data_IF_509333412270
#
_entry.id   IF_509333412270
#
_cell.length_a   1.000
_cell.length_b   1.000
_cell.length_c   1.000
_cell.angle_alpha   90.00
_cell.angle_beta   90.00
_cell.angle_gamma   90.00
#
_symmetry.space_group_name_H-M   'P 1'
#
loop_
_entity.id
_entity.type
_entity.pdbx_description
1 polymer ?
#
# COMPACT_ATOMS: atom_id res chain seq x y z
N UNK A 1 -0.41 -11.30 -14.92
CA UNK A 1 0.41 -9.51 -14.20
C UNK A 1 1.46 -10.19 -12.97
N UNK A 2 0.92 -10.76 -11.78
CA UNK A 2 1.85 -11.43 -10.65
C UNK A 2 2.78 -12.33 -11.55
N UNK A 3 2.47 -13.05 -11.91
CA UNK A 3 3.93 -13.93 -12.23
C UNK A 3 4.46 -13.55 -13.25
N UNK A 4 4.71 -12.62 -14.16
CA UNK A 4 5.47 -11.92 -14.92
C UNK A 4 6.35 -11.53 -14.50
N UNK A 5 5.98 -10.93 -13.07
CA UNK A 5 7.06 -9.49 -11.89
C UNK A 5 7.95 -10.73 -11.22
N UNK A 6 6.94 -11.99 -10.64
CA UNK A 6 7.62 -12.92 -10.03
C UNK A 6 8.90 -13.78 -10.98
N UNK A 7 8.71 -14.17 -12.09
CA UNK A 7 9.76 -14.20 -13.37
C UNK A 7 10.49 -13.57 -13.15
N UNK A 8 10.71 -12.47 -13.36
CA UNK A 8 11.63 -11.24 -13.25
C UNK A 8 12.40 -11.16 -12.09
N UNK A 9 11.60 -11.32 -11.33
CA UNK A 9 12.25 -11.44 -9.68
C UNK A 9 13.15 -12.52 -9.75
N UNK A 10 12.48 -13.39 -10.13
CA UNK A 10 13.45 -15.24 -9.44
C UNK A 10 14.77 -15.37 -10.54
N UNK A 11 14.86 -14.38 -12.10
CA UNK A 11 15.63 -14.55 -12.55
C UNK A 11 16.32 -13.87 -12.55
N UNK A 12 16.21 -12.52 -11.43
CA UNK A 12 17.16 -11.72 -10.57
C UNK A 12 17.91 -12.06 -9.80
N UNK A 13 17.19 -12.93 -8.87
CA UNK A 13 17.70 -14.12 -7.52
C UNK A 13 18.40 -14.98 -8.42
N UNK A 14 18.42 -15.43 -9.68
CA UNK A 14 19.07 -17.35 -10.02
C UNK A 14 20.46 -16.04 -10.85
N UNK A 15 20.43 -15.01 -11.01
CA UNK A 15 21.76 -14.42 -11.41
C UNK A 15 22.51 -13.66 -9.94
N UNK A 16 21.85 -13.93 -8.79
CA UNK A 16 22.49 -13.70 -7.42
C UNK A 16 22.38 -11.95 -7.53
N UNK A 17 21.74 -11.25 -8.10
CA UNK A 17 21.58 -9.59 -8.37
C UNK A 17 20.67 -9.35 -7.07
N UNK A 18 19.68 -9.74 -6.75
CA UNK A 18 18.70 -9.57 -5.98
C UNK A 18 18.54 -10.56 -4.45
N UNK A 19 19.35 -10.41 -3.63
CA UNK A 19 18.98 -11.72 -2.50
C UNK A 19 17.36 -11.74 -2.06
N UNK A 20 16.97 -12.89 -1.83
CA UNK A 20 15.67 -13.24 -1.50
C UNK A 20 15.46 -14.11 0.07
N UNK A 21 15.00 -13.37 1.27
CA UNK A 21 14.87 -14.08 2.16
C UNK A 21 13.51 -15.03 1.65
N UNK A 22 13.37 -16.20 1.64
CA UNK A 22 12.41 -17.01 1.77
C UNK A 22 11.62 -16.81 3.07
N UNK A 23 10.41 -17.27 2.64
CA UNK A 23 9.39 -17.90 4.07
C UNK A 23 9.54 -19.48 4.30
N UNK A 24 10.28 -19.65 5.83
CA UNK A 24 10.52 -20.82 6.02
C UNK A 24 9.53 -21.61 5.45
N UNK A 25 8.25 -21.84 5.57
CA UNK A 25 7.36 -22.70 5.14
C UNK A 25 7.07 -22.75 3.43
N UNK A 26 6.79 -21.78 2.52
CA UNK A 26 6.37 -22.19 1.24
C UNK A 26 7.65 -21.21 0.30
N UNK A 27 9.03 -21.35 0.55
CA UNK A 27 9.83 -20.51 -0.45
C UNK A 27 9.22 -19.44 -0.96
N UNK A 28 8.55 -18.66 -0.36
CA UNK A 28 8.14 -17.37 -1.33
C UNK A 28 8.93 -16.45 -0.66
N UNK A 29 8.98 -15.05 -1.37
CA UNK A 29 10.03 -13.82 -1.18
C UNK A 29 9.23 -13.35 -0.30
N UNK A 30 10.00 -13.71 1.39
CA UNK A 30 9.45 -13.00 2.71
C UNK A 30 10.23 -11.27 2.19
N UNK A 31 11.20 -10.93 1.91
CA UNK A 31 11.70 -9.75 1.83
C UNK A 31 12.81 -10.16 0.50
N UNK A 32 12.74 -8.91 -0.40
CA UNK A 32 13.79 -9.17 -1.19
C UNK A 32 14.93 -7.68 -0.52
N UNK A 33 16.26 -7.99 -0.61
CA UNK A 33 17.23 -7.14 -0.75
C UNK A 33 18.17 -7.08 -2.02
N UNK A 34 18.38 -6.02 -1.76
CA UNK A 34 19.90 -5.72 -3.04
C UNK A 34 21.19 -6.26 -2.58
N UNK A 35 22.05 -6.79 -3.01
CA UNK A 35 23.32 -6.28 -2.94
C UNK A 35 24.28 -5.58 -2.56
N UNK A 36 24.96 -4.87 -1.53
CA UNK A 36 25.88 -3.53 -1.78
C UNK A 36 26.27 -3.38 -3.03
N UNK A 37 27.22 -3.91 -3.58
CA UNK A 37 27.59 -4.11 -5.10
C UNK A 37 26.78 -3.92 -5.87
N UNK A 38 25.37 -4.59 -5.87
CA UNK A 38 24.77 -4.19 -6.81
C UNK A 38 23.93 -3.17 -7.20
N UNK A 39 23.49 -2.79 -5.86
CA UNK A 39 23.10 -1.17 -5.58
C UNK A 39 24.07 -0.15 -5.79
N UNK A 40 25.01 -0.55 -5.59
CA UNK A 40 26.22 0.76 -5.74
C UNK A 40 26.56 0.25 -7.56
N UNK A 41 26.14 -0.28 -8.27
CA UNK A 41 26.36 -0.38 -9.50
C UNK A 41 25.28 -0.53 -10.33
N UNK A 42 23.74 -0.16 -9.16
CA UNK A 42 22.44 0.44 -10.35
C UNK A 42 22.74 2.05 -9.84
N UNK A 43 23.09 2.21 -8.91
CA UNK A 43 23.61 3.85 -8.28
C UNK A 43 24.02 4.26 -9.83
N UNK A 44 25.48 3.30 -9.62
CA UNK A 44 26.52 4.42 -10.65
C UNK A 44 25.73 4.30 -12.18
N UNK A 45 25.01 3.22 -13.11
CA UNK A 45 24.20 3.12 -13.96
C UNK A 45 23.25 4.38 -14.36
N UNK A 46 22.84 4.44 -13.22
CA UNK A 46 21.30 5.00 -12.93
C UNK A 46 21.97 6.87 -13.07
N UNK A 47 23.36 7.00 -12.95
CA UNK A 47 24.13 8.49 -12.89
C UNK A 47 24.86 8.90 -14.63
N UNK A 48 24.90 7.17 -14.73
CA UNK A 48 25.71 7.25 -16.34
C UNK A 48 24.40 7.65 -17.42
N UNK A 49 23.56 6.87 -17.24
CA UNK A 49 22.01 7.26 -18.07
C UNK A 49 21.62 8.34 -17.60
N UNK A 50 21.89 9.06 -16.56
CA UNK A 50 20.82 10.11 -15.79
C UNK A 50 19.28 10.02 -15.99
N UNK A 51 19.39 8.65 -15.06
CA UNK A 51 17.69 7.95 -14.87
C UNK A 51 17.04 8.82 -13.71
N UNK A 52 17.93 8.66 -12.65
CA UNK A 52 17.50 9.10 -11.77
C UNK A 52 18.31 9.75 -10.84
N UNK A 53 17.57 11.42 -10.20
CA UNK A 53 18.35 11.90 -9.39
C UNK A 53 18.25 11.76 -7.87
N UNK A 54 18.76 11.84 -6.82
CA UNK A 54 18.83 11.02 -5.54
C UNK A 54 19.09 12.29 -4.66
N UNK A 55 18.27 12.78 -3.98
CA UNK A 55 18.46 13.93 -2.92
C UNK A 55 17.86 13.29 -1.48
N UNK A 56 19.06 13.50 -0.95
CA UNK A 56 18.93 13.44 1.14
C UNK A 56 18.62 15.14 1.59
N UNK A 57 17.61 14.87 2.56
CA UNK A 57 17.18 15.62 3.44
C UNK A 57 17.29 15.72 4.35
N UNK A 58 18.54 16.44 4.95
CA UNK A 58 18.76 16.10 6.14
C UNK A 58 18.05 17.17 7.69
N UNK A 59 18.18 16.78 8.73
CA UNK A 59 17.30 17.50 9.81
C UNK A 59 18.36 18.44 10.57
N UNK A 60 19.18 18.67 10.12
CA UNK A 60 20.48 19.62 11.25
C UNK A 60 19.92 20.92 11.20
N UNK A 61 19.85 21.24 11.83
CA UNK A 61 19.76 23.09 12.49
C UNK A 61 19.09 23.80 11.40
N UNK A 62 18.00 24.11 10.86
CA UNK A 62 17.40 24.49 9.98
C UNK A 62 17.90 24.54 8.12
N UNK A 63 19.11 23.98 8.10
CA UNK A 63 20.41 23.72 7.00
C UNK A 63 19.51 22.39 6.17
N UNK A 64 19.36 23.17 4.41
CA UNK A 64 19.36 21.44 3.80
C UNK A 64 20.29 20.92 2.81
N UNK A 65 20.80 19.83 2.94
CA UNK A 65 21.93 19.87 2.37
C UNK A 65 22.17 18.56 0.90
N UNK A 66 22.40 18.94 0.25
CA UNK A 66 22.72 17.77 -1.45
C UNK A 66 23.98 17.19 -0.83
N UNK A 67 23.67 15.37 -1.15
CA UNK A 67 24.73 14.64 -1.57
C UNK A 67 25.05 14.50 -2.84
N UNK A 68 26.10 15.41 -3.02
CA UNK A 68 26.65 15.12 -4.56
C UNK A 68 27.12 13.81 -4.59
N UNK A 69 27.05 13.04 -5.41
CA UNK A 69 27.87 11.77 -5.51
C UNK A 69 29.04 12.00 -6.08
N UNK A 70 30.32 11.84 -5.64
CA UNK A 70 31.41 12.57 -6.60
C UNK A 70 31.90 13.93 -7.63
N UNK A 71 32.06 14.82 -7.28
CA UNK A 71 32.59 15.88 -8.39
C UNK A 71 33.17 14.90 -9.65
N UNK A 72 32.54 15.71 -10.68
CA UNK A 72 33.51 15.95 -11.67
C UNK A 72 33.29 16.00 -13.14
N UNK A 73 33.27 17.61 -13.57
CA UNK A 73 33.04 18.02 -15.30
C UNK A 73 33.32 16.80 -16.04
N UNK A 74 31.70 16.11 -16.64
CA UNK A 74 32.20 15.82 -18.29
C UNK A 74 30.56 16.30 -18.95
N UNK A 75 31.17 17.56 -19.84
CA UNK A 75 29.76 17.96 -21.00
C UNK A 75 29.47 17.04 -21.85
N UNK A 76 27.98 16.37 -21.43
CA UNK A 76 27.55 15.39 -22.88
C UNK A 76 26.05 15.85 -22.67
N UNK A 77 25.75 16.35 -24.36
CA UNK A 77 24.86 16.73 -24.67
C UNK A 77 23.08 15.98 -23.97
N UNK A 78 22.48 17.05 -23.16
CA UNK A 78 20.75 17.03 -23.63
C UNK A 78 20.19 15.20 -23.20
N UNK A 79 20.12 14.80 -21.72
CA UNK A 79 19.15 14.12 -21.32
C UNK A 79 19.09 14.63 -20.07
N UNK A 80 17.83 15.62 -19.48
CA UNK A 80 17.55 15.71 -18.49
C UNK A 80 16.92 15.25 -17.68
N UNK A 81 17.19 14.70 -16.40
CA UNK A 81 16.22 14.07 -15.23
C UNK A 81 15.39 14.19 -15.08
N UNK A 82 14.70 13.15 -15.50
CA UNK A 82 12.98 13.22 -15.00
C UNK A 82 12.70 12.29 -13.80
N UNK A 83 13.42 11.75 -12.97
CA UNK A 83 12.69 11.12 -11.79
C UNK A 83 13.74 11.66 -10.89
N UNK A 84 12.96 11.98 -9.72
CA UNK A 84 13.41 12.54 -7.97
C UNK A 84 13.53 10.88 -7.43
N UNK A 85 14.39 11.06 -6.13
CA UNK A 85 14.06 10.02 -4.91
C UNK A 85 14.81 11.08 -4.07
N UNK A 86 13.61 11.24 -2.94
CA UNK A 86 13.81 11.95 -1.77
C UNK A 86 14.41 11.28 -0.66
N UNK A 87 15.16 11.54 -0.17
CA UNK A 87 15.58 10.76 1.29
C UNK A 87 15.10 11.58 2.57
N UNK A 88 14.27 11.50 2.87
CA UNK A 88 13.96 12.15 4.53
C UNK A 88 15.25 11.44 5.82
N UNK A 89 16.15 12.37 6.59
CA UNK A 89 16.92 11.30 7.31
C UNK A 89 16.79 12.08 8.41
N UNK A 90 16.07 11.88 9.54
CA UNK A 90 16.45 12.50 11.12
C UNK A 90 17.44 12.30 11.58
N UNK A 91 17.44 12.84 12.89
CA UNK A 91 18.99 13.08 13.87
C UNK A 91 19.53 11.62 14.18
N UNK A 92 18.49 10.90 14.22
CA UNK A 92 19.63 9.85 14.95
C UNK A 92 20.02 9.04 13.63
N UNK A 93 19.82 8.89 12.09
CA UNK A 93 19.77 8.43 11.27
C UNK A 93 21.37 9.07 10.56
N UNK A 94 21.26 10.25 10.95
CA UNK A 94 21.76 10.84 10.18
C UNK A 94 23.63 11.30 10.53
N UNK A 95 23.10 10.56 12.10
CA UNK A 95 25.43 10.20 12.33
C UNK A 95 25.64 9.14 11.78
N UNK A 96 25.03 8.19 10.83
CA UNK A 96 25.77 6.78 10.56
C UNK A 96 26.30 7.30 9.19
N UNK A 97 25.98 8.42 8.51
CA UNK A 97 26.46 8.68 6.96
C UNK A 97 27.45 9.34 7.36
N UNK A 98 28.65 9.19 6.87
CA UNK A 98 29.82 9.63 7.03
C UNK A 98 29.96 11.06 6.20
N UNK A 99 30.04 12.29 7.01
CA UNK A 99 30.11 13.45 6.38
C UNK A 99 31.17 13.79 5.07
N UNK A 100 30.37 13.27 3.70
CA UNK A 100 30.66 13.49 2.60
C UNK A 100 29.75 14.69 1.90
N UNK A 101 30.35 15.88 1.83
CA UNK A 101 30.48 17.23 0.88
C UNK A 101 28.42 17.33 0.49
N UNK A 102 28.63 18.22 1.86
CA UNK A 102 26.85 18.28 2.07
C UNK A 102 27.44 19.88 2.00
N UNK A 103 26.30 20.11 0.81
CA UNK A 103 25.92 21.34 -0.16
C UNK A 103 25.15 21.81 0.35
N UNK A 104 24.29 23.30 1.04
CA UNK A 104 23.08 24.14 1.31
C UNK A 104 22.30 24.06 0.17
N UNK A 105 20.90 23.42 0.37
CA UNK A 105 20.26 23.82 -1.08
C UNK A 105 19.74 25.50 -0.42
N UNK A 106 19.99 26.13 -1.52
CA UNK A 106 19.87 27.87 -1.85
C UNK A 106 18.58 27.42 -2.96
N UNK A 107 17.31 28.45 -2.19
CA UNK A 107 16.28 28.44 -3.27
C UNK A 107 16.64 28.80 -4.98
N UNK A 108 17.57 29.07 -5.30
CA UNK A 108 18.23 28.86 -6.69
C UNK A 108 18.29 28.22 -7.64
N UNK A 109 18.57 27.47 -7.16
CA UNK A 109 19.13 26.00 -7.78
C UNK A 109 18.04 24.86 -8.18
N UNK A 110 17.43 25.20 -7.46
CA UNK A 110 15.98 24.23 -7.68
C UNK A 110 15.01 24.27 -8.96
N UNK A 111 14.87 25.91 -8.99
CA UNK A 111 13.90 26.41 -10.17
C UNK A 111 14.41 25.79 -11.77
N UNK A 112 15.50 24.72 -11.85
CA UNK A 112 15.77 24.52 -12.87
C UNK A 112 15.30 22.94 -13.34
N UNK A 113 14.77 22.08 -12.26
CA UNK A 113 14.21 21.05 -12.21
C UNK A 113 12.44 20.61 -12.78
N UNK A 114 12.48 21.90 -13.67
CA UNK A 114 11.13 21.71 -14.63
C UNK A 114 10.76 20.57 -15.62
N UNK A 115 11.56 20.09 -15.50
CA UNK A 115 11.76 18.72 -16.37
C UNK A 115 11.32 17.30 -16.16
N UNK A 116 11.16 17.49 -14.56
CA UNK A 116 11.16 16.27 -13.49
C UNK A 116 9.46 15.75 -13.80
N UNK A 117 9.00 14.93 -14.03
CA UNK A 117 7.66 13.75 -14.04
C UNK A 117 7.44 13.15 -12.82
N UNK A 118 8.18 12.46 -12.30
CA UNK A 118 8.22 11.54 -10.89
C UNK A 118 8.74 11.79 -10.35
N UNK A 119 8.11 12.10 -9.03
CA UNK A 119 8.78 12.22 -7.71
C UNK A 119 8.78 11.51 -6.96
N UNK A 120 9.44 10.40 -6.39
CA UNK A 120 9.32 9.42 -5.07
C UNK A 120 10.11 10.06 -3.28
N UNK A 121 9.05 10.19 -2.53
CA UNK A 121 9.67 10.50 -1.35
C UNK A 121 9.92 9.27 -0.58
N UNK A 122 10.75 9.15 0.66
CA UNK A 122 11.34 8.18 1.78
C UNK A 122 11.32 8.97 2.99
N UNK A 123 10.55 8.60 3.57
CA UNK A 123 11.14 9.15 5.49
C UNK A 123 11.71 7.83 6.21
N UNK A 124 12.88 8.20 6.55
CA UNK A 124 13.16 6.91 7.59
C UNK A 124 12.85 7.86 8.74
N UNK A 125 12.63 7.03 9.94
CA UNK A 125 12.07 7.94 10.91
C UNK A 125 10.51 8.45 11.31
N UNK A 126 10.77 9.08 12.21
CA UNK A 126 9.51 10.70 12.53
C UNK A 126 8.49 10.98 11.72
N UNK A 127 7.72 11.71 12.19
CA UNK A 127 6.56 12.24 11.06
C UNK A 127 7.45 13.70 10.52
N UNK A 128 7.33 13.86 9.18
CA UNK A 128 7.91 14.97 8.71
C UNK A 128 7.40 16.49 9.49
N UNK A 129 8.48 16.96 9.93
CA UNK A 129 7.91 17.95 10.92
C UNK A 129 7.86 19.06 10.07
N UNK A 130 7.05 20.15 10.32
CA UNK A 130 6.29 21.06 9.96
C UNK A 130 7.42 22.43 9.17
N UNK A 131 8.87 22.14 9.21
CA UNK A 131 9.99 22.61 8.81
C UNK A 131 10.30 22.00 7.72
N UNK A 132 10.42 20.62 7.73
CA UNK A 132 10.69 19.70 6.95
C UNK A 132 9.53 19.79 5.48
N UNK A 133 8.07 20.24 5.57
CA UNK A 133 7.28 20.48 4.90
C UNK A 133 7.35 21.76 4.07
N UNK A 134 7.43 23.35 4.98
CA UNK A 134 8.02 23.88 4.10
C UNK A 134 9.29 23.92 3.28
N UNK A 135 9.99 23.10 3.36
CA UNK A 135 10.79 22.85 2.48
C UNK A 135 10.51 21.89 1.59
N UNK A 136 9.87 21.72 1.10
CA UNK A 136 9.10 20.65 0.34
C UNK A 136 8.44 21.63 -0.73
N UNK A 137 7.50 21.82 0.08
CA UNK A 137 6.44 23.02 -0.43
C UNK A 137 7.32 24.21 -2.08
N UNK A 138 9.31 24.44 -1.63
CA UNK A 138 9.38 25.43 -2.18
C UNK A 138 10.29 24.14 -3.66
N UNK A 139 10.50 22.93 -3.00
CA UNK A 139 10.80 22.04 -4.15
C UNK A 139 9.58 21.72 -5.13
N UNK A 140 8.30 21.72 -4.48
CA UNK A 140 7.03 21.51 -5.07
C UNK A 140 6.56 22.90 -6.16
N UNK A 141 7.13 23.76 -5.68
CA UNK A 141 7.30 24.90 -6.92
C UNK A 141 8.19 25.15 -8.07
N UNK A 142 9.17 23.64 -8.32
CA UNK A 142 9.76 23.92 -9.12
C UNK A 142 9.40 23.29 -10.41
N UNK A 143 8.71 21.97 -9.93
CA UNK A 143 8.41 20.55 -10.43
C UNK A 143 7.14 20.63 -11.24
N UNK A 144 6.86 21.96 -12.08
CA UNK A 144 5.76 22.00 -12.18
C UNK A 144 5.22 21.21 -13.42
N UNK A 145 5.76 20.80 -14.16
CA UNK A 145 5.67 19.32 -15.10
C UNK A 145 5.85 17.63 -14.22
N UNK A 146 5.27 17.66 -13.35
CA UNK A 146 5.37 16.38 -12.48
C UNK A 146 4.04 15.77 -12.27
N UNK A 147 4.01 14.54 -13.32
CA UNK A 147 2.90 13.73 -13.15
C UNK A 147 2.54 12.24 -12.41
N UNK A 148 3.83 11.95 -11.91
CA UNK A 148 3.86 10.94 -10.25
C UNK A 148 4.36 11.57 -9.33
N UNK A 149 3.75 11.52 -8.22
CA UNK A 149 4.08 11.88 -7.02
C UNK A 149 3.84 10.57 -5.81
N UNK A 150 5.09 10.14 -5.35
CA UNK A 150 4.73 8.79 -4.18
C UNK A 150 5.12 9.78 -2.83
N UNK A 151 4.37 9.59 -1.96
CA UNK A 151 4.31 10.37 -0.37
C UNK A 151 4.32 9.15 0.13
N UNK A 152 4.15 7.94 0.62
CA UNK A 152 4.15 6.79 0.68
C UNK A 152 4.04 7.07 2.40
N UNK A 153 5.01 7.62 2.47
CA UNK A 153 5.18 7.79 4.20
C UNK A 153 4.84 8.98 4.94
N UNK A 154 4.61 9.91 4.20
CA UNK A 154 4.04 11.65 4.57
C UNK A 154 3.01 11.47 5.01
N UNK A 155 2.65 11.96 6.06
CA UNK A 155 1.13 13.12 6.48
C UNK A 155 1.04 14.45 5.29
N UNK A 156 0.60 14.48 4.27
CA UNK A 156 0.55 15.32 3.06
C UNK A 156 -0.66 16.26 3.43
N UNK A 157 -1.20 16.41 4.24
CA UNK A 157 -2.69 17.27 4.90
C UNK A 157 -1.90 17.61 6.48
N UNK A 158 -2.54 18.84 6.59
CA UNK A 158 -2.53 19.44 8.14
C UNK A 158 -1.54 20.39 8.70
N UNK A 159 -1.58 21.27 10.14
CA UNK A 159 -0.30 22.12 10.64
C UNK A 159 0.02 23.11 9.58
N UNK A 160 -1.06 23.63 8.59
CA UNK A 160 -0.43 24.37 7.45
C UNK A 160 0.28 23.53 6.10
N UNK A 161 0.43 22.57 6.11
CA UNK A 161 0.76 21.89 5.18
C UNK A 161 -0.71 21.53 3.69
N UNK A 162 -0.13 22.23 2.50
CA UNK A 162 -0.93 22.42 1.33
C UNK A 162 -0.04 22.49 0.50
N UNK A 163 -0.18 21.73 -0.79
CA UNK A 163 0.64 21.68 -2.10
C UNK A 163 0.51 22.83 -2.51
N UNK A 164 1.52 23.17 -3.25
CA UNK A 164 0.97 24.43 -4.32
C UNK A 164 0.48 24.27 -5.60
N UNK A 165 0.25 25.49 -5.77
CA UNK A 165 -0.77 25.62 -6.96
C UNK A 165 -0.17 24.85 -8.02
N UNK A 166 1.12 25.10 -8.48
CA UNK A 166 1.81 24.64 -9.38
C UNK A 166 1.56 22.95 -9.90
N UNK A 167 1.58 22.37 -8.58
CA UNK A 167 1.51 20.79 -8.80
C UNK A 167 -0.60 20.25 -8.69
N UNK A 168 -1.02 20.50 -10.44
CA UNK A 168 -2.02 20.35 -10.77
C UNK A 168 -2.31 19.00 -11.36
N UNK A 169 -0.96 18.36 -12.36
CA UNK A 169 -1.64 17.88 -13.54
C UNK A 169 -1.30 16.22 -13.14
N UNK A 170 -0.93 15.81 -12.12
CA UNK A 170 -0.35 14.74 -11.32
C UNK A 170 -1.74 13.34 -11.97
N UNK A 171 -1.10 12.31 -12.62
CA UNK A 171 -1.92 11.29 -13.10
C UNK A 171 -1.62 10.23 -11.71
N UNK A 172 -0.67 10.59 -10.84
CA UNK A 172 -0.27 9.81 -9.64
C UNK A 172 -0.26 10.50 -8.36
N UNK A 173 -0.80 9.74 -7.32
CA UNK A 173 -0.82 10.25 -6.21
C UNK A 173 -0.45 9.35 -4.92
N UNK A 174 0.19 9.10 -4.22
CA UNK A 174 -0.15 8.30 -2.98
C UNK A 174 0.66 9.21 -1.82
N UNK A 175 0.24 8.74 -0.61
CA UNK A 175 0.58 9.39 0.76
C UNK A 175 -0.58 9.63 2.36
N UNK A 176 0.00 9.62 3.20
CA UNK A 176 -0.62 9.71 4.33
C UNK A 176 -1.58 10.57 4.44
N UNK A 177 -2.84 10.06 5.01
CA UNK A 177 -3.49 11.54 5.10
C UNK A 177 -4.28 10.84 6.38
N UNK A 178 -4.14 11.95 7.48
CA UNK A 178 -5.36 12.02 8.76
C UNK A 178 -6.67 12.05 8.99
N UNK A 179 -7.74 11.51 9.46
CA UNK A 179 -8.81 12.14 9.33
C UNK A 179 -9.17 13.09 9.36
N UNK A 180 -8.86 13.95 10.59
CA UNK A 180 -9.19 16.14 10.09
C UNK A 180 -8.65 16.47 8.76
N UNK A 181 -7.75 16.20 8.21
CA UNK A 181 -6.92 16.82 6.81
C UNK A 181 -7.67 16.26 5.80
N UNK A 182 -8.66 15.08 5.67
CA UNK A 182 -9.52 14.99 4.60
C UNK A 182 -10.28 16.14 3.90
N UNK A 183 -10.53 17.02 4.86
CA UNK A 183 -11.38 18.47 4.12
C UNK A 183 -10.34 19.28 3.51
N UNK A 184 -9.22 19.24 3.72
CA UNK A 184 -8.08 20.06 3.11
C UNK A 184 -7.90 19.00 1.75
N UNK A 185 -7.59 17.90 1.97
CA UNK A 185 -7.22 17.06 0.57
C UNK A 185 -8.63 17.32 -0.60
N UNK A 186 -10.48 17.03 0.10
CA UNK A 186 -10.99 17.06 -0.81
C UNK A 186 -11.12 18.21 -1.51
N UNK A 187 -11.19 19.54 -0.64
CA UNK A 187 -11.07 20.59 -1.43
C UNK A 187 -10.17 21.44 -2.21
N UNK A 188 -8.98 20.54 -1.96
CA UNK A 188 -7.38 20.78 -2.71
C UNK A 188 -8.16 20.68 -4.31
N UNK A 189 -7.06 21.90 -5.12
CA UNK A 189 -7.33 21.89 -6.69
C UNK A 189 -6.32 20.29 -7.36
N UNK A 190 -5.54 19.48 -6.52
CA UNK A 190 -5.68 18.35 -7.34
C UNK A 190 -6.72 17.22 -7.51
N UNK A 191 -7.77 17.36 -6.36
CA UNK A 191 -9.06 16.25 -6.39
C UNK A 191 -10.41 16.91 -7.06
N UNK A 192 -10.24 18.59 -7.34
CA UNK A 192 -11.73 19.23 -7.37
C UNK A 192 -11.11 19.94 -8.34
N UNK A 193 -10.35 19.59 -9.64
CA UNK A 193 -10.56 20.19 -10.60
C UNK A 193 -11.29 19.27 -11.79
N UNK A 194 -11.92 20.53 -12.89
CA UNK A 194 -12.30 19.97 -13.73
C UNK A 194 -11.73 18.77 -14.87
N UNK A 195 -10.14 18.93 -14.86
CA UNK A 195 -9.33 18.76 -15.85
C UNK A 195 -8.56 17.72 -15.27
N UNK A 196 -9.21 16.98 -14.05
CA UNK A 196 -8.01 16.47 -13.34
C UNK A 196 -7.82 15.04 -14.01
N UNK A 197 -6.04 14.72 -13.68
CA UNK A 197 -5.76 13.84 -14.90
C UNK A 197 -5.37 12.50 -14.24
N UNK A 198 -5.35 12.70 -13.36
CA UNK A 198 -5.40 11.16 -11.75
C UNK A 198 -5.90 10.23 -12.40
N UNK A 199 -5.31 9.00 -12.52
CA UNK A 199 -6.02 7.99 -12.71
C UNK A 199 -5.37 6.58 -11.94
N UNK A 200 -4.59 7.22 -10.74
CA UNK A 200 -4.49 6.59 -9.85
C UNK A 200 -4.03 7.44 -8.54
N UNK A 201 -4.68 6.89 -7.32
CA UNK A 201 -4.95 7.82 -6.00
C UNK A 201 -4.78 6.13 -4.86
N UNK A 202 -3.69 6.77 -4.32
CA UNK A 202 -3.64 5.81 -3.16
C UNK A 202 -3.32 6.52 -1.96
N UNK A 203 -4.01 6.03 -0.89
CA UNK A 203 -4.13 6.30 0.65
C UNK A 203 -3.96 5.87 1.79
N UNK A 204 -3.02 6.41 2.86
CA UNK A 204 -3.36 5.58 3.75
C UNK A 204 -3.88 6.59 5.10
N UNK A 205 -5.03 5.95 5.44
CA UNK A 205 -5.46 6.96 6.47
C UNK A 205 -5.56 6.06 7.78
N UNK A 206 -4.77 7.15 9.03
CA UNK A 206 -4.41 6.47 10.48
C UNK A 206 -5.13 7.71 11.28
N UNK A 207 -6.31 7.14 12.02
CA UNK A 207 -6.62 7.94 12.76
C UNK A 207 -7.86 7.42 12.82
N UNK A 208 -8.71 8.15 14.25
CA UNK A 208 -10.24 7.49 14.64
C UNK A 208 -11.17 8.74 13.98
N UNK A 209 -12.06 8.21 13.65
CA UNK A 209 -13.14 9.01 12.84
C UNK A 209 -14.12 9.71 14.05
N UNK A 210 -13.80 10.13 14.94
CA UNK A 210 -14.24 10.67 15.87
C UNK A 210 -16.01 11.46 15.66
N UNK A 211 -15.77 12.23 14.70
CA UNK A 211 -16.64 13.65 14.43
C UNK A 211 -17.60 12.63 13.23
N UNK A 212 -19.04 13.03 12.67
CA UNK A 212 -19.88 13.17 11.73
C UNK A 212 -19.41 13.61 10.51
N UNK A 213 -18.69 15.03 10.97
CA UNK A 213 -17.99 15.98 9.80
C UNK A 213 -16.80 14.68 8.69
N UNK A 214 -16.13 14.34 9.81
CA UNK A 214 -14.79 13.50 9.56
C UNK A 214 -15.25 12.01 8.47
N UNK A 215 -16.77 11.59 8.71
CA UNK A 215 -17.10 10.46 8.48
C UNK A 215 -17.83 10.60 7.51
N UNK A 216 -18.43 11.88 6.97
CA UNK A 216 -19.04 12.39 5.62
C UNK A 216 -17.93 13.23 4.48
N UNK A 217 -16.56 13.03 5.25
CA UNK A 217 -15.57 13.52 3.99
C UNK A 217 -15.02 12.01 3.98
N UNK A 218 -15.31 10.97 4.95
CA UNK A 218 -14.72 9.85 4.41
C UNK A 218 -15.49 8.82 3.28
N UNK A 219 -16.84 9.10 3.23
CA UNK A 219 -17.86 8.60 2.14
C UNK A 219 -17.90 9.80 1.54
N UNK A 220 -17.25 10.87 0.96
CA UNK A 220 -17.28 11.60 0.10
C UNK A 220 -15.87 11.21 -0.44
N UNK A 221 -14.69 11.12 0.22
CA UNK A 221 -13.34 10.25 -0.62
C UNK A 221 -14.00 8.82 -1.35
N UNK A 222 -15.08 8.24 -1.19
CA UNK A 222 -15.02 6.71 -0.98
C UNK A 222 -15.97 7.15 -2.46
N UNK A 223 -16.57 7.55 -2.62
CA UNK A 223 -16.89 8.52 -3.79
C UNK A 223 -16.18 9.01 -5.01
N UNK A 224 -14.87 8.87 -4.69
CA UNK A 224 -13.53 9.41 -5.78
C UNK A 224 -12.91 8.43 -6.69
N UNK A 225 -13.54 8.42 -8.09
CA UNK A 225 -13.64 7.40 -8.86
C UNK A 225 -12.26 6.75 -9.42
N UNK A 226 -11.28 7.78 -8.87
CA UNK A 226 -9.58 7.66 -9.36
C UNK A 226 -8.99 6.82 -7.66
N UNK A 227 -9.16 6.82 -6.56
CA UNK A 227 -9.27 5.84 -5.58
C UNK A 227 -8.96 4.38 -6.07
N UNK A 228 -7.62 3.51 -6.42
CA UNK A 228 -7.28 2.53 -6.38
C UNK A 228 -6.82 2.16 -5.53
N UNK A 229 -6.14 2.57 -4.63
CA UNK A 229 -5.77 1.82 -3.19
C UNK A 229 -6.01 2.73 -1.71
N UNK A 230 -6.39 2.28 -1.15
CA UNK A 230 -7.14 2.71 0.47
C UNK A 230 -6.16 1.94 1.73
N UNK A 231 -5.99 2.37 2.47
CA UNK A 231 -5.49 1.48 3.59
C UNK A 231 -5.97 2.51 4.80
N UNK A 232 -7.19 2.19 5.31
CA UNK A 232 -7.88 2.57 6.99
C UNK A 232 -7.33 1.77 8.01
N UNK A 233 -6.87 2.89 8.95
CA UNK A 233 -6.20 2.01 10.25
C UNK A 233 -7.17 3.04 11.31
N UNK A 234 -7.76 2.92 12.26
CA UNK A 234 -8.45 3.16 13.30
C UNK A 234 -10.23 3.09 13.59
N UNK A 235 -10.50 3.49 14.17
CA UNK A 235 -12.04 3.27 14.78
C UNK A 235 -12.78 4.31 13.75
N UNK A 236 -13.97 3.83 12.69
CA UNK A 236 -15.09 4.25 12.02
C UNK A 236 -15.39 5.30 12.21
N UNK A 237 -16.26 4.58 13.41
CA UNK A 237 -17.62 5.68 13.43
C UNK A 237 -17.97 5.13 15.36
N UNK A 238 -19.12 5.88 15.65
CA UNK A 238 -19.64 5.01 16.81
C UNK A 238 -20.47 3.93 16.83
N UNK A 239 -21.10 3.67 15.39
CA UNK A 239 -21.98 2.62 15.27
C UNK A 239 -20.93 1.37 14.20
N UNK A 240 -19.91 1.65 14.07
CA UNK A 240 -19.05 0.45 13.34
C UNK A 240 -19.08 -0.20 12.36
N UNK A 241 -19.55 0.62 11.44
CA UNK A 241 -19.99 0.33 9.79
C UNK A 241 -19.60 0.47 9.28
N UNK A 242 -19.55 -0.25 8.00
CA UNK A 242 -18.84 0.46 6.47
C UNK A 242 -19.98 1.22 5.76
N UNK A 243 -19.62 2.06 5.34
CA UNK A 243 -19.77 2.79 4.10
C UNK A 243 -20.29 1.72 2.88
N UNK A 244 -21.47 1.96 2.15
CA UNK A 244 -22.42 1.32 1.60
C UNK A 244 -22.26 1.31 0.08
N UNK A 245 -21.41 2.47 -0.06
CA UNK A 245 -20.69 2.57 -1.23
C UNK A 245 -19.05 2.89 -1.05
N UNK A 246 -18.46 2.45 -2.12
CA UNK A 246 -17.42 1.83 -2.52
C UNK A 246 -16.68 2.33 -4.05
N UNK A 247 -15.28 3.00 -4.09
CA UNK A 247 -15.09 3.61 -5.22
C UNK A 247 -15.28 2.35 -6.39
N UNK A 248 -15.20 1.98 -7.71
CA UNK A 248 -15.52 0.80 -8.28
C UNK A 248 -14.20 0.59 -9.04
N UNK A 249 -13.21 1.52 -8.91
CA UNK A 249 -11.53 1.35 -9.41
C UNK A 249 -10.77 0.57 -8.14
N UNK A 250 -11.53 0.31 -7.11
CA UNK A 250 -10.87 -0.07 -5.99
C UNK A 250 -10.18 -0.97 -6.13
N UNK A 251 -8.78 -1.45 -6.64
CA UNK A 251 -8.14 -2.99 -6.77
C UNK A 251 -7.54 -3.13 -5.16
N UNK A 252 -6.98 -2.34 -4.01
CA UNK A 252 -6.33 -2.62 -2.78
C UNK A 252 -7.46 -1.82 -2.08
N UNK A 253 -7.68 -3.38 -0.68
CA UNK A 253 -8.18 -2.41 0.50
C UNK A 253 -7.41 -3.35 1.59
N UNK A 254 -6.85 -2.09 2.49
CA UNK A 254 -6.80 -2.84 3.69
C UNK A 254 -7.08 -1.76 4.97
N UNK A 255 -7.88 -2.89 5.86
CA UNK A 255 -8.60 -2.10 6.91
C UNK A 255 -7.65 -2.38 8.70
N UNK A 256 -7.85 -1.86 9.33
CA UNK A 256 -6.59 -2.28 10.54
C UNK A 256 -7.49 -1.45 11.62
N UNK A 257 -7.54 -1.90 13.31
CA UNK A 257 -8.81 -1.51 13.91
C UNK A 257 -9.82 -0.92 13.73
N UNK A 258 -10.71 -0.86 12.59
CA UNK A 258 -12.09 -0.43 12.18
C UNK A 258 -13.03 -0.66 13.23
N UNK A 259 -12.63 -2.20 13.89
CA UNK A 259 -13.63 -2.56 14.83
C UNK A 259 -15.37 -2.88 14.44
N UNK A 260 -15.34 -3.15 13.44
CA UNK A 260 -16.67 -3.04 12.62
C UNK A 260 -17.87 -4.41 13.18
N UNK A 261 -18.95 -3.92 13.30
CA UNK A 261 -19.68 -4.51 14.25
C UNK A 261 -20.92 -5.81 13.18
N UNK A 262 -20.62 -5.07 12.13
CA UNK A 262 -21.32 -5.30 10.78
C UNK A 262 -20.50 -6.29 10.15
N UNK A 263 -20.84 -7.42 9.33
CA UNK A 263 -20.06 -8.19 8.22
C UNK A 263 -19.64 -7.67 7.51
N UNK A 264 -18.11 -7.33 7.04
CA UNK A 264 -17.44 -5.94 5.64
C UNK A 264 -17.77 -7.40 4.29
N UNK A 265 -17.86 -8.15 4.23
CA UNK A 265 -18.11 -9.04 3.34
C UNK A 265 -19.02 -8.87 2.36
N UNK A 266 -20.22 -8.95 2.74
CA UNK A 266 -21.33 -8.38 1.90
C UNK A 266 -21.61 -7.02 1.32
N UNK A 267 -20.45 -5.78 1.56
CA UNK A 267 -20.25 -4.43 1.11
C UNK A 267 -18.99 -4.47 0.13
N UNK A 268 -18.10 -5.68 0.46
CA UNK A 268 -16.67 -5.77 -0.31
C UNK A 268 -16.79 -6.58 -1.50
N UNK A 269 -17.56 -7.86 -1.23
CA UNK A 269 -17.89 -8.45 -2.77
C UNK A 269 -17.97 -7.86 -3.42
N UNK A 270 -18.76 -6.85 -3.57
CA UNK A 270 -19.96 -5.82 -4.74
C UNK A 270 -18.51 -5.27 -5.77
N UNK A 271 -17.17 -5.52 -5.22
CA UNK A 271 -15.88 -4.38 -5.58
C UNK A 271 -15.71 -5.45 -7.01
N UNK A 272 -16.12 -4.90 -7.91
CA UNK A 272 -15.13 -5.67 -9.53
C UNK A 272 -14.03 -5.51 -9.68
N UNK A 273 -12.89 -4.71 -9.11
CA UNK A 273 -11.52 -4.94 -9.20
C UNK A 273 -11.32 -5.13 -8.49
N UNK A 274 -11.56 -5.35 -7.13
CA UNK A 274 -10.44 -5.44 -5.88
C UNK A 274 -10.20 -7.13 -6.34
N UNK A 275 -8.42 -6.81 -6.19
CA UNK A 275 -7.72 -8.16 -6.17
C UNK A 275 -7.06 -8.11 -4.87
N UNK A 276 -6.67 -7.26 -3.94
CA UNK A 276 -5.67 -7.55 -2.64
C UNK A 276 -7.20 -6.98 -1.72
N UNK A 277 -7.60 -7.77 -0.41
CA UNK A 277 -8.23 -7.22 0.44
C UNK A 277 -6.97 -7.75 1.85
N UNK A 278 -7.31 -6.81 2.62
CA UNK A 278 -6.59 -7.23 4.14
C UNK A 278 -7.54 -6.86 5.57
N UNK A 279 -7.84 -7.40 6.31
CA UNK A 279 -8.00 -7.31 7.53
C UNK A 279 -7.14 -8.11 8.57
N UNK A 280 -6.77 -6.67 9.54
CA UNK A 280 -5.57 -6.62 10.70
C UNK A 280 -6.14 -6.00 11.73
N UNK A 281 -6.04 -6.75 12.41
CA UNK A 281 -5.87 -6.18 13.80
C UNK A 281 -7.45 -5.74 14.14
N UNK A 282 -8.01 -6.65 14.80
CA UNK A 282 -9.77 -5.98 15.41
C UNK A 282 -10.34 -5.43 13.73
N UNK A 283 -10.07 -5.29 12.78
CA UNK A 283 -10.84 -4.82 11.73
C UNK A 283 -12.53 -5.23 11.76
N UNK A 284 -12.80 -6.50 12.68
CA UNK A 284 -13.44 -7.06 12.45
C UNK A 284 -13.98 -7.48 13.91
N UNK A 285 -14.93 -7.23 14.78
CA UNK A 285 -15.08 -7.89 15.76
C UNK A 285 -16.16 -8.94 16.76
N UNK A 286 -16.97 -9.24 15.69
CA UNK A 286 -18.07 -10.27 16.06
C UNK A 286 -17.49 -11.87 15.16
N UNK A 287 -18.38 -12.61 15.41
CA UNK A 287 -17.80 -14.06 15.29
C UNK A 287 -18.38 -14.61 14.35
N UNK A 288 -18.91 -14.15 13.55
CA UNK A 288 -19.29 -14.85 12.47
C UNK A 288 -19.07 -13.77 10.99
N UNK A 289 -18.82 -14.33 9.92
CA UNK A 289 -18.24 -14.08 8.64
C UNK A 289 -18.58 -14.83 7.35
N UNK A 290 -19.46 -14.00 6.10
CA UNK A 290 -19.98 -14.53 5.41
C UNK A 290 -19.83 -13.77 3.89
N UNK A 291 -18.77 -15.12 3.35
CA UNK A 291 -19.13 -14.64 1.50
C UNK A 291 -19.89 -14.88 0.94
N UNK A 292 -20.78 -14.40 0.33
CA UNK A 292 -22.13 -15.06 -0.34
C UNK A 292 -21.13 -15.38 -1.71
N UNK A 293 -22.41 -16.03 -2.78
CA UNK A 293 -22.78 -15.99 -4.13
C UNK A 293 -23.95 -14.82 -4.40
N UNK A 294 -23.75 -13.95 -5.07
CA UNK A 294 -24.77 -13.23 -4.72
C UNK A 294 -26.21 -12.80 -5.12
N UNK A 295 -27.43 -12.92 -4.40
CA UNK A 295 -28.61 -13.50 -4.07
C UNK A 295 -28.97 -14.19 -4.91
N UNK A 296 -30.00 -15.31 -4.60
CA UNK A 296 -30.40 -16.62 -5.11
C UNK A 296 -32.00 -15.45 -4.99
N UNK A 297 -32.72 -15.26 -6.26
CA UNK A 297 -33.12 -15.82 -7.90
C UNK A 297 -34.00 -14.94 -8.70
N UNK A 298 -33.93 -15.06 -9.93
CA UNK A 298 -33.11 -15.94 -10.41
C UNK A 298 -31.79 -15.31 -11.14
N UNK A 299 -30.83 -16.01 -11.42
CA UNK A 299 -29.86 -15.59 -12.02
C UNK A 299 -29.41 -17.30 -12.41
N UNK A 300 -29.18 -17.42 -14.17
CA UNK A 300 -28.75 -18.94 -15.05
C UNK A 300 -27.49 -17.51 -14.84
N UNK A 301 -26.00 -18.43 -14.81
CA UNK A 301 -24.81 -18.19 -15.27
C UNK A 301 -23.85 -16.52 -14.62
N UNK A 302 -23.25 -16.44 -13.72
CA UNK A 302 -22.04 -15.75 -13.52
C UNK A 302 -21.84 -14.50 -12.55
N UNK A 303 -22.69 -14.15 -11.59
CA UNK A 303 -21.91 -13.27 -10.78
C UNK A 303 -21.79 -14.06 -9.17
N UNK A 304 -20.43 -13.51 -8.98
CA UNK A 304 -19.62 -14.29 -8.01
C UNK A 304 -19.17 -12.95 -7.55
N UNK A 305 -19.31 -13.26 -6.00
CA UNK A 305 -18.72 -12.32 -5.00
C UNK A 305 -17.63 -12.43 -4.96
N UNK A 306 -16.82 -10.89 -5.15
CA UNK A 306 -15.21 -11.19 -5.13
C UNK A 306 -14.69 -11.42 -6.65
N UNK A 307 -14.96 -10.78 -7.61
CA UNK A 307 -14.89 -11.49 -9.11
C UNK A 307 -13.35 -11.63 -9.37
N UNK A 308 -12.34 -10.64 -9.15
CA UNK A 308 -10.92 -10.38 -9.44
C UNK A 308 -10.63 -10.71 -8.35
N UNK A 309 -11.01 -11.05 -6.79
CA UNK A 309 -10.01 -10.63 -6.15
C UNK A 309 -8.93 -12.42 -5.58
N UNK A 310 -7.39 -12.18 -5.46
CA UNK A 310 -6.48 -12.91 -5.85
C UNK A 310 -5.68 -13.01 -4.70
N UNK A 311 -5.84 -12.06 -3.81
CA UNK A 311 -5.13 -12.36 -2.49
C UNK A 311 -6.44 -11.69 -1.21
N UNK A 312 -6.30 -12.49 -0.23
CA UNK A 312 -6.90 -12.39 1.10
C UNK A 312 -6.31 -12.45 2.14
N UNK A 313 -6.09 -11.61 3.00
CA UNK A 313 -5.14 -11.76 4.43
C UNK A 313 -6.27 -11.55 5.43
N UNK A 314 -6.74 -12.61 6.47
CA UNK A 314 -6.93 -12.00 8.27
C UNK A 314 -6.22 -12.14 9.23
N UNK A 315 -5.91 -11.05 9.49
CA UNK A 315 -5.02 -11.26 10.67
C UNK A 315 -5.46 -10.07 12.06
N UNK A 316 -4.78 -10.69 12.82
CA UNK A 316 -5.39 -10.63 14.29
C UNK A 316 -6.69 -10.10 14.59
N UNK A 317 -7.71 -10.81 13.91
CA UNK A 317 -9.32 -10.93 14.35
C UNK A 317 -9.49 -11.89 15.36
N UNK A 318 -9.02 -11.56 16.66
CA UNK A 318 -9.78 -11.93 17.55
C UNK A 318 -10.60 -12.71 18.05
N UNK A 319 -11.94 -12.20 17.64
CA UNK A 319 -13.58 -12.86 17.97
C UNK A 319 -13.89 -13.55 16.95
N UNK A 320 -13.50 -13.31 15.84
CA UNK A 320 -13.80 -14.62 14.75
C UNK A 320 -13.75 -15.89 14.89
N UNK A 321 -14.93 -16.78 15.31
CA UNK A 321 -15.17 -17.79 15.56
C UNK A 321 -15.67 -18.55 14.15
N UNK A 322 -16.61 -18.09 13.37
CA UNK A 322 -17.06 -19.11 12.09
C UNK A 322 -16.88 -18.24 10.76
N UNK A 323 -15.90 -18.71 9.74
CA UNK A 323 -15.83 -18.20 8.74
C UNK A 323 -16.21 -18.87 7.53
N UNK A 324 -17.60 -18.52 7.32
CA UNK A 324 -18.46 -19.43 5.52
C UNK A 324 -18.16 -18.35 4.37
N UNK A 325 -17.94 -19.40 3.43
CA UNK A 325 -17.43 -18.63 1.83
C UNK A 325 -18.88 -19.89 1.39
N UNK A 326 -19.33 -19.19 0.19
CA UNK A 326 -20.74 -19.98 -0.15
C UNK A 326 -19.42 -20.65 -1.37
N UNK A 327 -20.49 -21.38 -2.31
CA UNK A 327 -19.70 -21.97 -3.54
C UNK A 327 -20.34 -20.64 -4.56
N UNK A 328 -18.64 -20.95 -5.16
CA UNK A 328 -18.72 -19.42 -6.59
C UNK A 328 -18.22 -18.34 -5.90
N UNK A 329 -18.31 -17.84 -4.60
CA UNK A 329 -17.23 -16.56 -4.18
C UNK A 329 -16.39 -16.81 -4.19
N UNK A 330 -15.28 -15.71 -4.54
CA UNK A 330 -14.08 -15.53 -4.68
C UNK A 330 -13.38 -16.69 -5.39
N UNK A 331 -13.51 -16.72 -6.97
CA UNK A 331 -13.40 -17.45 -8.25
C UNK A 331 -11.73 -17.32 -8.54
N UNK A 332 -11.26 -16.33 -8.44
CA UNK A 332 -10.01 -16.19 -8.59
C UNK A 332 -8.76 -16.13 -7.63
N UNK A 333 -9.03 -16.32 -6.02
CA UNK A 333 -8.27 -16.33 -5.18
C UNK A 333 -7.03 -17.17 -5.50
N UNK A 334 -5.95 -16.30 -5.43
CA UNK A 334 -4.85 -16.99 -5.50
C UNK A 334 -4.14 -17.53 -4.05
N UNK A 335 -4.36 -16.30 -3.20
CA UNK A 335 -3.14 -16.67 -2.02
C UNK A 335 -4.41 -16.38 -0.93
N UNK A 336 -4.30 -16.98 0.24
CA UNK A 336 -5.18 -17.00 1.34
C UNK A 336 -4.19 -16.72 2.86
N UNK A 337 -4.33 -15.71 3.45
CA UNK A 337 -3.34 -16.12 4.44
C UNK A 337 -4.61 -15.46 5.83
N UNK A 338 -4.39 -16.54 6.98
CA UNK A 338 -4.52 -16.44 7.85
C UNK A 338 -3.60 -16.42 9.26
N UNK A 339 -3.43 -15.09 10.38
CA UNK A 339 -2.49 -14.98 10.84
C UNK A 339 -3.50 -15.11 12.13
N UNK A 340 -2.90 -15.20 13.53
CA UNK A 340 -3.58 -15.13 14.50
C UNK A 340 -4.90 -14.63 15.13
N UNK A 341 -5.73 -15.57 14.69
CA UNK A 341 -7.23 -15.34 14.76
C UNK A 341 -7.49 -16.40 15.42
N UNK A 342 -7.63 -16.38 17.09
CA UNK A 342 -7.53 -17.54 18.06
C UNK A 342 -8.55 -18.69 18.10
N UNK A 343 -9.83 -17.34 17.81
CA UNK A 343 -10.85 -18.39 18.35
C UNK A 343 -11.46 -18.78 17.31
N UNK A 344 -11.11 -19.00 15.65
CA UNK A 344 -11.38 -19.40 14.48
C UNK A 344 -11.26 -20.91 14.70
N UNK A 345 -12.32 -21.70 15.00
CA UNK A 345 -12.89 -23.32 14.98
C UNK A 345 -12.65 -24.02 14.04
N UNK A 346 -13.11 -23.46 12.50
CA UNK A 346 -12.76 -24.34 11.04
C UNK A 346 -12.41 -23.22 10.25
N UNK A 347 -11.97 -24.01 9.01
CA UNK A 347 -11.52 -23.37 7.76
C UNK A 347 -12.96 -23.50 6.79
N UNK A 348 -13.96 -22.72 6.42
CA UNK A 348 -14.87 -22.58 5.62
C UNK A 348 -14.54 -23.87 4.27
N UNK A 349 -15.70 -24.70 4.19
CA UNK A 349 -15.98 -25.46 3.33
C UNK A 349 -15.88 -25.73 2.01
N UNK A 350 -16.27 -24.50 1.69
CA UNK A 350 -16.17 -23.51 0.23
C UNK A 350 -15.18 -23.49 0.03
N UNK A 351 -13.45 -23.28 0.23
CA UNK A 351 -12.70 -23.10 -0.14
C UNK A 351 -12.37 -23.97 -1.00
N UNK A 352 -12.55 -25.75 -0.77
CA UNK A 352 -12.76 -26.75 -1.70
C UNK A 352 -12.90 -26.07 -3.14
N UNK A 353 -13.66 -25.69 -3.50
CA UNK A 353 -14.23 -25.20 -4.60
C UNK A 353 -13.26 -23.71 -5.47
N UNK A 354 -12.38 -23.87 -4.46
CA UNK A 354 -11.43 -22.39 -4.92
C UNK A 354 -10.29 -23.13 -5.63
N UNK A 355 -10.46 -24.07 -6.63
CA UNK A 355 -9.29 -24.74 -7.54
C UNK A 355 -8.48 -23.38 -8.20
N UNK A 356 -8.33 -22.31 -8.18
CA UNK A 356 -7.28 -21.23 -7.79
C UNK A 356 -6.28 -20.90 -7.07
N UNK A 357 -6.35 -21.57 -6.08
CA UNK A 357 -5.78 -21.27 -4.53
C UNK A 357 -4.55 -22.55 -4.73
N UNK A 358 -3.26 -20.79 -4.85
CA UNK A 358 -2.11 -21.13 -5.03
C UNK A 358 -1.44 -22.00 -3.66
N UNK A 359 -1.82 -20.97 -2.78
CA UNK A 359 -1.01 -20.70 -1.25
C UNK A 359 -2.20 -20.70 -0.58
N UNK A 360 -2.07 -21.15 0.77
CA UNK A 360 -2.48 -21.42 2.45
C UNK A 360 -1.61 -21.01 3.22
N UNK A 361 -1.71 -19.83 3.96
CA UNK A 361 -0.92 -19.86 5.23
C UNK A 361 -1.98 -19.94 6.51
N UNK A 362 -1.46 -20.46 7.19
CA UNK A 362 -2.52 -20.53 8.92
C UNK A 362 -1.50 -20.53 9.89
N UNK A 363 -1.13 -19.83 10.47
CA UNK A 363 -0.33 -19.25 11.39
C UNK A 363 -1.05 -18.91 12.78
N UNK A 364 -0.34 -19.22 13.88
CA UNK A 364 -0.74 -18.77 15.19
C UNK A 364 -2.64 -18.71 15.33
N UNK A 365 -3.02 -19.75 15.06
CA UNK A 365 -4.54 -20.12 15.49
C UNK A 365 -4.25 -20.89 16.68
N UNK A 366 -5.94 -21.58 16.86
CA UNK A 366 -5.90 -22.63 17.88
C UNK A 366 -5.36 -23.88 17.68
N UNK A 367 -4.63 -24.53 18.13
CA UNK A 367 -4.21 -25.96 18.34
C UNK A 367 -5.00 -26.83 17.73
N UNK A 368 -6.32 -26.83 18.20
CA UNK A 368 -7.46 -27.95 17.26
C UNK A 368 -7.46 -27.16 16.33
N UNK A 369 -7.61 -26.47 15.68
CA UNK A 369 -7.78 -26.19 14.37
C UNK A 369 -6.91 -26.44 13.48
N UNK A 370 -5.52 -26.14 14.13
CA UNK A 370 -4.50 -26.59 13.12
C UNK A 370 -3.92 -27.94 13.45
N UNK A 371 -4.41 -29.18 14.03
CA UNK A 371 -4.49 -30.26 13.82
C UNK A 371 -5.50 -30.66 13.01
N UNK A 372 -6.34 -30.49 12.81
CA UNK A 372 -7.60 -30.54 11.63
C UNK A 372 -7.40 -30.38 10.06
N UNK A 373 -6.14 -29.24 10.09
CA UNK A 373 -6.10 -28.42 8.66
C UNK A 373 -4.46 -29.30 8.52
N UNK A 374 -3.78 -30.13 9.31
CA UNK A 374 -2.81 -31.07 8.92
C UNK A 374 -2.77 -32.09 8.54
N UNK A 375 -2.00 -32.58 7.39
CA UNK A 375 -1.97 -33.79 6.44
C UNK A 375 -2.62 -35.14 6.98
N UNK A 376 -3.72 -35.55 6.69
CA UNK A 376 -4.55 -36.68 7.47
C UNK A 376 -5.79 -36.25 8.33
N UNK A 377 -5.64 -34.97 8.87
CA UNK A 377 -6.97 -34.42 9.31
C UNK A 377 -8.19 -34.39 8.98
N UNK A 378 -8.71 -33.69 10.14
CA UNK A 378 -10.59 -33.85 9.17
C UNK A 378 -11.03 -32.93 8.55
N UNK A 379 -9.84 -32.14 8.25
CA UNK A 379 -10.21 -30.35 7.63
C UNK A 379 -9.49 -30.41 6.44
N UNK A 380 -8.53 -31.46 6.46
CA UNK A 380 -7.62 -31.40 5.08
C UNK A 380 -8.02 -31.12 4.07
N UNK A 381 -9.21 -32.31 3.50
CA UNK A 381 -9.68 -32.26 2.47
C UNK A 381 -10.26 -30.82 1.85
N UNK A 382 -10.55 -29.92 2.79
CA UNK A 382 -10.70 -28.53 2.53
C UNK A 382 -9.77 -27.69 1.54
N UNK A 383 -8.75 -28.08 1.60
CA UNK A 383 -7.14 -27.92 1.30
C UNK A 383 -6.31 -28.31 0.88
N UNK A 384 -6.49 -29.42 1.11
CA UNK A 384 -5.76 -30.60 -0.25
C UNK A 384 -5.69 -30.18 -1.54
N UNK A 385 -6.18 -29.39 -2.25
CA UNK A 385 -5.55 -29.35 -3.39
C UNK A 385 -4.87 -28.09 -3.74
N UNK A 386 -4.70 -27.36 -2.52
CA UNK A 386 -3.51 -26.13 -2.48
C UNK A 386 -2.37 -26.68 -2.55
N UNK A 387 -1.49 -26.16 -3.89
CA UNK A 387 -0.05 -26.83 -3.81
C UNK A 387 1.14 -26.77 -2.95
N UNK A 388 1.16 -25.25 -2.30
CA UNK A 388 1.69 -24.64 -0.92
C UNK A 388 0.84 -23.78 0.06
N UNK A 389 0.92 -25.31 1.38
CA UNK A 389 0.29 -25.13 2.27
C UNK A 389 1.19 -25.15 3.57
N UNK A 390 1.35 -23.87 4.24
CA UNK A 390 1.90 -23.30 4.97
C UNK A 390 1.11 -23.19 6.32
N UNK A 391 1.36 -24.49 7.45
CA UNK A 391 0.81 -24.67 8.68
C UNK A 391 2.21 -24.53 9.72
N UNK A 392 2.70 -23.51 10.05
CA UNK A 392 3.56 -23.87 11.40
C UNK A 392 2.54 -24.14 12.64
#
# INVERSE_FOLDING_TARGET
MLDVGMSYLGELVQRCMVQVQLTRFNKRIKLCRLHNLMRDLCLLKAKEENFLEIVHIKAFGHQLSWVDPASSSSSSSLTTIRRLAMYYLGDRDANSIESRNVIPLSGHEMKNHHHVRSCQFYSFGNELESSGWQKLKLLFKGLTLIAVLDLERITIFGKGKKFPRAIGNLIYLSGRVAPKDLVVMLKSPILNNSNCLLQYLSFWIRGDFQTEEEQSLLRQLLGCHHLRQLSLWGYLNMVNKLPDQFPPNLTYLCMGNTELEEDPMPTLEKLPNLWSLILDWNSYIRKEMVCSSAPTTPPPSSCRGFPQLKSLVLKSIQNLEEWKVEQGAMPCLFRLVIVDCPKLKEVPTGLRFITTLRELQIRSVAEALRDRLREGGEEFYKVHHVPSIAIP
#
